data_IF_045735600024
#
_entry.id   IF_045735600024
#
_cell.length_a   1.000
_cell.length_b   1.000
_cell.length_c   1.000
_cell.angle_alpha   90.00
_cell.angle_beta   90.00
_cell.angle_gamma   90.00
#
_symmetry.space_group_name_H-M   'P 1'
#
loop_
_entity.id
_entity.type
_entity.pdbx_description
1 polymer ?
#
# COMPACT_ATOMS: atom_id res chain seq x y z
N UNK A 1 4.12 -26.63 16.32
CA UNK A 1 3.41 -25.98 15.34
C UNK A 1 3.56 -24.53 15.80
N UNK A 2 4.05 -23.85 14.69
CA UNK A 2 3.90 -22.93 14.15
C UNK A 2 3.04 -22.49 13.51
N UNK A 3 1.85 -21.87 14.21
CA UNK A 3 1.16 -20.73 13.97
C UNK A 3 1.84 -19.52 12.71
N UNK A 4 1.83 -19.87 11.38
CA UNK A 4 2.06 -18.84 10.41
C UNK A 4 1.10 -17.98 11.21
N UNK A 5 1.34 -16.55 12.23
CA UNK A 5 0.66 -15.43 12.27
C UNK A 5 0.44 -14.87 10.56
N UNK A 6 -0.29 -14.93 9.57
CA UNK A 6 -0.61 -14.44 8.34
C UNK A 6 -1.00 -12.99 9.21
N UNK A 7 0.44 -12.30 8.84
CA UNK A 7 0.31 -10.70 8.68
C UNK A 7 -0.85 -10.24 7.88
N UNK A 8 -1.50 -9.10 8.78
CA UNK A 8 -2.38 -8.74 7.66
C UNK A 8 -2.47 -7.62 6.98
N UNK A 9 -2.28 -7.91 5.60
CA UNK A 9 -2.47 -6.76 4.78
C UNK A 9 -3.57 -5.96 3.97
N UNK A 10 -3.39 -4.80 3.58
CA UNK A 10 -4.56 -4.42 2.57
C UNK A 10 -5.23 -5.20 1.18
N UNK A 11 -6.81 -5.62 1.29
CA UNK A 11 -7.15 -6.23 -0.20
C UNK A 11 -6.69 -4.82 -1.17
N UNK A 12 -6.55 -5.55 -2.61
CA UNK A 12 -6.39 -5.20 -3.76
C UNK A 12 -7.33 -5.33 -4.52
N UNK A 13 -7.82 -4.21 -5.04
CA UNK A 13 -9.15 -4.26 -5.77
C UNK A 13 -8.83 -3.69 -7.59
N UNK A 14 -9.53 -4.04 -8.34
CA UNK A 14 -9.59 -3.65 -10.12
C UNK A 14 -10.89 -3.15 -10.07
N UNK A 15 -10.69 -2.70 -10.12
CA UNK A 15 -11.80 -1.69 -11.50
C UNK A 15 -11.54 -0.90 -12.80
N UNK A 16 -12.43 -1.37 -13.79
CA UNK A 16 -12.05 -1.06 -15.01
C UNK A 16 -13.49 -0.14 -15.35
N UNK A 17 -13.34 1.07 -16.24
CA UNK A 17 -13.65 1.47 -16.86
C UNK A 17 -13.16 1.71 -18.64
N UNK A 18 -14.67 2.05 -19.10
CA UNK A 18 -14.14 2.30 -20.38
C UNK A 18 -12.88 3.07 -21.28
N UNK A 19 -12.86 4.28 -20.11
CA UNK A 19 -11.79 5.37 -19.94
C UNK A 19 -10.40 4.66 -19.45
N UNK A 20 -10.38 4.01 -18.84
CA UNK A 20 -9.01 3.31 -18.16
C UNK A 20 -9.57 2.22 -17.33
N UNK A 21 -8.43 2.47 -15.88
CA UNK A 21 -8.64 1.37 -14.56
C UNK A 21 -8.04 2.50 -13.70
N UNK A 22 -8.47 1.68 -12.29
CA UNK A 22 -8.25 1.89 -11.06
C UNK A 22 -7.94 0.58 -9.97
N UNK A 23 -6.84 0.96 -9.61
CA UNK A 23 -6.20 0.12 -8.40
C UNK A 23 -6.42 0.84 -7.05
N UNK A 24 -7.22 -0.27 -6.52
CA UNK A 24 -7.81 0.61 -4.65
C UNK A 24 -7.07 -0.49 -3.85
N UNK A 25 -5.85 0.01 -3.04
CA UNK A 25 -5.28 -0.42 -2.20
C UNK A 25 -6.33 -0.26 -0.99
N UNK A 26 -7.14 -1.14 -0.30
CA UNK A 26 -8.21 -0.68 0.58
C UNK A 26 -8.02 -0.04 1.67
N UNK A 27 -8.13 0.80 2.11
CA UNK A 27 -8.54 1.83 3.02
C UNK A 27 -6.90 2.64 3.33
N UNK A 28 -6.06 2.54 2.02
CA UNK A 28 -5.27 2.93 2.21
C UNK A 28 -5.01 4.24 1.15
N UNK A 29 -4.90 4.12 -0.15
CA UNK A 29 -5.19 4.78 -1.48
C UNK A 29 -5.56 4.28 -2.61
N UNK A 30 -5.31 4.76 -3.74
CA UNK A 30 -5.74 4.47 -5.00
C UNK A 30 -4.86 4.90 -6.00
N UNK A 31 -4.57 4.11 -6.89
CA UNK A 31 -3.61 4.33 -8.38
C UNK A 31 -4.73 4.63 -10.04
N UNK A 32 -4.40 5.57 -10.82
CA UNK A 32 -5.24 5.83 -12.14
C UNK A 32 -4.37 5.37 -13.12
N UNK A 33 -4.72 5.04 -14.10
CA UNK A 33 -4.01 4.70 -15.79
C UNK A 33 -5.17 4.73 -16.61
N UNK A 34 -4.60 4.81 -17.87
CA UNK A 34 -4.88 4.06 -19.07
C UNK A 34 -4.50 2.89 -19.33
N UNK A 35 -4.29 2.43 -18.91
CA UNK A 35 -3.70 0.79 -18.50
C UNK A 35 -3.17 -0.26 -17.01
N UNK A 36 -3.29 -0.92 -16.98
CA UNK A 36 -3.07 -1.77 -15.66
C UNK A 36 -1.81 -1.40 -14.77
N UNK A 37 -0.74 -1.19 -15.81
CA UNK A 37 0.71 -0.53 -15.82
C UNK A 37 0.39 0.47 -15.41
N UNK A 38 0.10 2.13 -15.74
CA UNK A 38 0.03 2.89 -15.09
C UNK A 38 -0.88 2.92 -14.09
N UNK A 39 -1.89 2.28 -13.57
CA UNK A 39 -2.69 2.73 -12.28
C UNK A 39 -1.71 2.02 -11.75
N UNK A 40 -1.00 0.79 -11.53
CA UNK A 40 0.03 0.36 -10.79
C UNK A 40 0.92 1.00 -10.16
N UNK A 41 1.48 1.97 -11.52
CA UNK A 41 2.79 2.61 -11.34
C UNK A 41 2.36 4.07 -10.06
N UNK A 42 1.02 4.39 -10.89
CA UNK A 42 0.14 5.86 -9.59
C UNK A 42 -0.07 5.45 -8.44
N UNK A 43 -0.09 4.00 -8.66
CA UNK A 43 -0.65 3.53 -6.99
C UNK A 43 0.63 3.56 -5.69
N UNK A 44 1.64 2.94 -6.80
CA UNK A 44 2.90 2.87 -5.98
C UNK A 44 3.94 3.73 -5.58
N UNK A 45 3.22 5.06 -6.49
CA UNK A 45 4.15 6.32 -6.18
C UNK A 45 3.75 7.04 -5.22
N UNK A 46 1.67 7.31 -4.81
CA UNK A 46 0.90 7.53 -4.35
C UNK A 46 1.25 6.95 -2.43
N UNK A 47 1.77 5.09 -2.78
CA UNK A 47 1.94 4.74 -1.64
C UNK A 47 3.24 5.16 -0.95
N UNK A 48 4.28 5.44 -1.50
CA UNK A 48 5.53 5.82 -1.16
C UNK A 48 5.56 6.93 -0.46
N UNK A 49 4.67 7.84 -1.17
CA UNK A 49 4.71 9.24 -0.50
C UNK A 49 3.87 8.94 0.71
N UNK A 50 3.10 8.46 0.86
CA UNK A 50 2.18 8.29 1.87
C UNK A 50 2.97 7.73 3.36
N UNK A 51 3.70 6.32 2.54
CA UNK A 51 4.49 5.59 3.81
C UNK A 51 5.67 6.58 4.44
N UNK A 52 6.15 6.90 3.18
CA UNK A 52 7.52 8.24 3.87
C UNK A 52 6.81 8.89 4.96
N UNK A 53 6.08 9.73 4.34
CA UNK A 53 5.37 10.85 5.36
C UNK A 53 4.86 10.21 6.78
N UNK A 54 4.50 9.06 6.69
CA UNK A 54 4.11 8.22 8.21
C UNK A 54 5.35 7.81 8.87
N UNK A 55 6.38 7.56 8.06
CA UNK A 55 7.64 6.95 8.87
C UNK A 55 8.21 8.19 9.50
N UNK A 56 8.40 9.23 8.55
CA UNK A 56 9.33 10.32 9.19
C UNK A 56 8.20 11.33 10.06
N UNK A 57 7.10 11.37 10.23
CA UNK A 57 6.08 11.92 11.27
C UNK A 57 6.40 11.14 12.66
N UNK A 58 7.69 10.93 13.13
CA UNK A 58 8.53 10.56 14.39
C UNK A 58 7.58 11.27 15.74
N UNK A 59 6.89 10.24 16.40
CA UNK A 59 6.36 11.26 17.19
C UNK A 59 4.64 11.43 17.19
N UNK A 60 4.23 11.56 15.86
CA UNK A 60 2.60 11.89 16.11
C UNK A 60 2.08 10.10 16.16
N UNK A 61 1.28 10.39 17.41
CA UNK A 61 0.44 9.09 17.99
C UNK A 61 -0.60 9.15 16.13
N UNK A 62 -0.76 7.91 15.97
CA UNK A 62 -2.34 7.45 15.58
C UNK A 62 -3.23 8.40 15.60
N UNK A 63 -3.56 8.89 14.22
CA UNK A 63 -5.13 9.97 14.79
C UNK A 63 -6.16 9.59 15.45
N UNK A 64 -5.97 9.97 16.75
CA UNK A 64 -7.12 9.76 17.57
C UNK A 64 -8.29 9.98 17.70
N UNK A 65 -8.83 9.55 16.71
CA UNK A 65 -10.36 9.01 16.31
C UNK A 65 -10.55 8.84 14.53
N UNK A 66 -11.31 8.00 14.28
CA UNK A 66 -12.18 7.80 13.31
C UNK A 66 -11.47 7.72 12.24
N UNK A 67 -10.22 7.86 11.44
CA UNK A 67 -9.59 7.95 10.23
C UNK A 67 -8.79 6.47 9.50
N UNK A 68 -8.12 5.39 10.26
CA UNK A 68 -7.27 4.51 10.34
C UNK A 68 -7.51 3.62 11.12
N UNK A 69 -7.61 2.28 10.53
CA UNK A 69 -7.40 0.71 11.04
C UNK A 69 -6.60 0.92 11.95
N UNK A 70 -6.22 -0.18 12.93
CA UNK A 70 -4.52 0.44 13.24
C UNK A 70 -3.63 -0.95 12.57
N UNK A 71 -4.88 -1.86 11.97
CA UNK A 71 -3.58 -2.79 10.75
C UNK A 71 -3.30 -1.80 10.29
N UNK A 72 -4.20 -0.75 9.40
CA UNK A 72 -3.74 0.08 8.04
C UNK A 72 -2.39 0.67 8.53
N UNK A 73 -2.27 1.02 9.81
CA UNK A 73 -1.18 2.14 10.73
C UNK A 73 0.20 1.09 10.38
N UNK A 74 0.15 0.23 11.24
CA UNK A 74 0.96 -0.79 11.52
C UNK A 74 1.65 -1.49 10.00
N UNK A 75 0.74 -1.51 9.10
CA UNK A 75 1.36 -1.57 7.37
C UNK A 75 1.85 -0.69 6.88
N UNK A 76 1.07 0.38 7.14
CA UNK A 76 2.03 1.38 6.28
C UNK A 76 3.69 2.19 7.02
N UNK A 77 3.63 1.89 8.36
CA UNK A 77 4.83 2.53 9.05
C UNK A 77 5.73 1.11 8.68
N UNK A 78 5.47 0.10 8.29
CA UNK A 78 6.47 -1.12 7.83
C UNK A 78 6.66 -0.89 6.77
N UNK A 79 5.73 -0.50 5.34
CA UNK A 79 6.16 -0.02 4.16
C UNK A 79 6.83 1.29 4.11
N UNK A 80 6.83 1.87 5.15
CA UNK A 80 7.87 3.40 5.65
C UNK A 80 9.45 3.09 5.18
N UNK A 81 9.01 2.48 6.25
CA UNK A 81 10.32 0.73 6.47
C UNK A 81 11.33 0.86 5.49
N UNK A 82 10.50 -0.20 4.95
CA UNK A 82 11.14 -0.68 3.32
C UNK A 82 11.37 0.78 2.28
N UNK A 83 10.41 1.32 2.85
CA UNK A 83 10.96 2.41 1.30
C UNK A 83 12.03 3.48 1.54
N UNK A 84 11.74 3.70 2.57
CA UNK A 84 13.22 3.94 3.10
C UNK A 84 14.39 3.38 3.09
N UNK A 85 14.33 1.71 3.32
CA UNK A 85 15.88 1.34 2.78
C UNK A 85 16.30 1.24 1.15
N UNK A 86 15.23 1.54 0.16
CA UNK A 86 15.32 1.82 -0.94
C UNK A 86 14.50 0.05 -1.45
N UNK A 87 13.77 -0.75 -0.72
CA UNK A 87 13.46 -2.12 -1.33
C UNK A 87 12.03 -2.19 -2.18
N UNK A 88 12.36 -2.63 -2.85
CA UNK A 88 10.97 -2.95 -4.19
C UNK A 88 9.81 -3.25 -3.27
N UNK A 89 8.64 -1.85 -3.46
CA UNK A 89 7.04 -1.70 -2.89
C UNK A 89 6.19 -3.17 -3.58
N UNK A 90 6.80 -3.59 -4.53
CA UNK A 90 5.60 -4.28 -5.26
C UNK A 90 5.56 -5.83 -5.19
N UNK A 91 6.70 -6.05 -4.64
CA UNK A 91 6.62 -7.73 -4.13
C UNK A 91 5.80 -7.78 -2.31
N UNK A 92 5.89 -6.57 -2.05
CA UNK A 92 4.66 -5.98 -0.84
C UNK A 92 3.61 -5.52 -0.89
N UNK A 93 3.09 -5.58 -1.73
CA UNK A 93 1.56 -4.77 -2.32
C UNK A 93 1.13 -5.88 -3.79
N UNK A 94 1.88 -6.55 -4.56
CA UNK A 94 1.27 -7.49 -5.38
C UNK A 94 1.14 -9.00 -4.96
N UNK A 95 2.12 -9.45 -4.05
CA UNK A 95 2.92 -10.71 -3.92
C UNK A 95 3.66 -11.10 -4.41
N UNK A 96 4.02 -12.45 -4.68
CA UNK A 96 4.63 -13.02 -5.20
C UNK A 96 4.03 -13.07 -6.80
N UNK A 97 3.21 -12.87 -7.32
CA UNK A 97 2.28 -13.59 -8.23
C UNK A 97 2.32 -12.47 -9.23
N UNK A 98 3.47 -12.19 -9.51
CA UNK A 98 3.75 -11.47 -11.24
C UNK A 98 4.98 -12.38 -11.76
N UNK A 99 5.24 -13.65 -12.46
CA UNK A 99 5.99 -14.39 -13.05
C UNK A 99 6.79 -13.29 -14.25
N UNK A 100 7.64 -13.02 -14.18
CA UNK A 100 8.50 -12.20 -15.46
C UNK A 100 8.29 -13.08 -16.71
#
# INVERSE_FOLDING_TARGET
MSDAQTQWSPGLELDEHPDGCRLVLVGVTRGHGSTLQEASADLLTRLFDLSVAVRRAAGAKPPVRGVHRPEVWRWLWRTGDLALRGEDLRAHVFGDALPV
#
